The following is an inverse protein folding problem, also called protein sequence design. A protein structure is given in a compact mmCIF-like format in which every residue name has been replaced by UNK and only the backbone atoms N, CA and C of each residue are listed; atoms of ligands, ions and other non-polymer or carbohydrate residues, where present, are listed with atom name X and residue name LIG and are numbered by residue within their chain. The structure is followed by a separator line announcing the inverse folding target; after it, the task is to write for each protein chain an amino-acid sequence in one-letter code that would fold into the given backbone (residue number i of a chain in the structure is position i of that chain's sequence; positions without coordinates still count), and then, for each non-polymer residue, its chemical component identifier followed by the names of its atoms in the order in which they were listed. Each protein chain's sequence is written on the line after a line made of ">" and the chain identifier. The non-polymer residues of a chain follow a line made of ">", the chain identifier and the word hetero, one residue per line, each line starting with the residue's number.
data_IF_506522732378
#
_entry.id   IF_506522732378
#
_cell.length_a   1.000
_cell.length_b   1.000
_cell.length_c   1.000
_cell.angle_alpha   90.00
_cell.angle_beta   90.00
_cell.angle_gamma   90.00
#
_symmetry.space_group_name_H-M   'P 1'
#
loop_
_entity.id
_entity.type
_entity.pdbx_description
1 polymer ?
#
# COMPACT_ATOMS: atom_id res chain seq x y z
N UNK A 1 1.56 -15.27 6.25
CA UNK A 1 0.25 -14.84 5.90
C UNK A 1 0.16 -13.31 6.09
N UNK A 2 -0.23 -12.74 5.13
CA UNK A 2 -0.54 -11.45 4.89
C UNK A 2 -2.01 -11.07 4.65
N UNK A 3 -2.57 -9.94 5.26
CA UNK A 3 -3.40 -9.36 4.35
C UNK A 3 -3.52 -8.54 3.58
N UNK A 4 -4.57 -8.43 2.19
CA UNK A 4 -4.25 -7.71 0.63
C UNK A 4 -5.88 -6.88 0.87
N UNK A 5 -6.14 -5.77 0.66
CA UNK A 5 -7.13 -4.94 0.45
C UNK A 5 -7.07 -4.36 -0.62
N UNK A 6 -8.06 -4.01 -1.64
CA UNK A 6 -8.03 -3.43 -2.87
C UNK A 6 -9.08 -2.55 -2.67
N UNK A 7 -9.11 -1.57 -3.95
CA UNK A 7 -10.33 -0.54 -4.14
C UNK A 7 -11.22 -1.67 -5.50
N UNK A 8 -12.11 -1.71 -5.64
CA UNK A 8 -12.43 -2.60 -6.69
C UNK A 8 -12.97 -2.36 -8.24
N UNK A 9 -12.20 -1.65 -8.47
CA UNK A 9 -11.70 -1.05 -9.84
C UNK A 9 -10.89 -1.43 -10.70
N UNK A 10 -10.82 -1.49 -11.80
CA UNK A 10 -9.84 -2.21 -12.49
C UNK A 10 -8.33 -2.08 -12.23
N UNK A 11 -8.36 -0.93 -11.77
CA UNK A 11 -6.84 -0.40 -10.85
C UNK A 11 -5.94 -1.41 -10.26
N UNK A 12 -7.22 -1.14 -8.83
CA UNK A 12 -7.05 -2.13 -7.67
C UNK A 12 -7.38 -3.57 -8.21
N UNK A 13 -7.97 -3.78 -9.08
CA UNK A 13 -8.28 -5.50 -9.32
C UNK A 13 -6.93 -6.00 -10.35
N UNK A 14 -6.49 -5.22 -11.39
CA UNK A 14 -5.07 -6.03 -12.34
C UNK A 14 -4.00 -5.31 -11.19
N UNK A 15 -4.10 -4.82 -10.45
CA UNK A 15 -2.45 -4.48 -9.50
C UNK A 15 -2.94 -5.30 -8.23
N UNK A 16 -3.71 -6.13 -7.97
CA UNK A 16 -4.01 -7.05 -7.06
C UNK A 16 -3.59 -8.95 -8.01
N UNK A 17 -4.33 -9.10 -8.87
CA UNK A 17 -3.75 -10.03 -9.57
C UNK A 17 -1.94 -10.43 -9.96
N UNK A 18 -1.29 -9.02 -10.41
CA UNK A 18 -0.03 -9.04 -9.77
C UNK A 18 0.57 -9.23 -8.90
N UNK A 19 -0.07 -8.77 -7.63
CA UNK A 19 0.51 -9.07 -6.56
C UNK A 19 0.30 -10.43 -5.50
N UNK A 20 -0.98 -10.65 -6.04
CA UNK A 20 -1.12 -12.31 -5.28
C UNK A 20 -0.25 -13.79 -6.45
N UNK A 21 -0.45 -13.11 -7.91
CA UNK A 21 0.18 -14.32 -8.21
C UNK A 21 1.86 -14.05 -7.91
N UNK A 22 2.76 -13.20 -7.80
CA UNK A 22 3.87 -13.23 -6.88
C UNK A 22 4.03 -13.35 -5.79
N UNK A 23 3.49 -13.35 -4.75
CA UNK A 23 2.68 -13.70 -3.37
C UNK A 23 2.96 -15.60 -3.66
N UNK A 24 2.35 -15.89 -4.31
CA UNK A 24 2.40 -17.44 -4.28
C UNK A 24 3.58 -17.80 -4.77
N UNK A 25 4.17 -17.44 -5.79
CA UNK A 25 5.58 -17.63 -6.17
C UNK A 25 6.50 -17.34 -5.43
N UNK A 26 6.41 -16.31 -4.77
CA UNK A 26 7.29 -16.17 -3.45
C UNK A 26 6.93 -17.14 -2.25
N UNK A 27 6.00 -18.01 -2.12
CA UNK A 27 5.48 -18.63 -0.98
C UNK A 27 5.09 -18.36 0.10
N UNK A 28 4.42 -16.72 -0.21
CA UNK A 28 3.62 -15.94 0.57
C UNK A 28 2.01 -16.34 0.57
N UNK A 29 1.36 -16.89 1.78
CA UNK A 29 -0.19 -17.16 2.18
C UNK A 29 -0.63 -15.92 1.96
N UNK A 30 -1.91 -15.69 1.55
CA UNK A 30 -2.61 -14.57 1.65
C UNK A 30 -3.94 -14.85 2.82
N UNK A 31 -4.20 -14.42 4.07
CA UNK A 31 -4.85 -14.71 5.12
C UNK A 31 -6.55 -14.34 4.51
N UNK A 32 -6.20 -13.01 3.77
CA UNK A 32 -7.91 -12.51 3.11
C UNK A 32 -7.57 -11.64 2.14
N UNK A 33 -8.50 -11.72 0.91
CA UNK A 33 -7.87 -10.49 -0.32
C UNK A 33 -9.70 -9.94 -0.33
N UNK A 34 -9.58 -9.20 0.41
CA UNK A 34 -10.86 -8.18 0.02
C UNK A 34 -10.77 -6.61 -0.97
N UNK A 35 -11.84 -6.63 -1.60
CA UNK A 35 -12.27 -5.63 -1.70
C UNK A 35 -13.54 -4.72 -1.57
N UNK A 36 -13.27 -3.11 -1.90
CA UNK A 36 -14.01 -2.20 -1.81
C UNK A 36 -14.53 -1.05 -2.61
N UNK A 37 -15.84 -1.10 -2.75
CA UNK A 37 -15.55 0.69 -3.08
C UNK A 37 -15.67 1.47 -2.16
N UNK A 38 -15.55 2.85 -2.57
CA UNK A 38 -15.73 3.79 -1.26
C UNK A 38 -17.07 4.19 -1.07
N UNK A 39 -17.63 3.85 -1.92
CA UNK A 39 -19.05 3.97 -1.95
C UNK A 39 -20.21 2.95 -1.68
N UNK A 40 -19.49 1.25 -0.91
CA UNK A 40 -20.00 0.60 -0.54
C UNK A 40 -20.64 0.91 0.57
N UNK A 41 -22.11 0.44 0.87
CA UNK A 41 -22.81 0.42 2.40
C UNK A 41 -21.90 0.24 3.28
N UNK A 42 -22.45 0.78 4.23
CA UNK A 42 -21.37 0.69 5.22
C UNK A 42 -20.93 -0.58 6.59
N UNK A 43 -22.59 -1.56 6.34
CA UNK A 43 -22.28 -2.64 6.82
C UNK A 43 -21.20 -3.60 6.24
N UNK A 44 -20.85 -3.90 4.63
CA UNK A 44 -19.68 -4.21 4.11
C UNK A 44 -18.78 -3.67 4.82
N UNK A 45 -18.15 -2.67 4.77
CA UNK A 45 -17.43 -1.51 5.12
C UNK A 45 -17.05 -2.08 6.89
N UNK A 46 -17.85 -2.34 7.84
CA UNK A 46 -17.80 -2.88 8.66
C UNK A 46 -17.12 -3.95 8.87
N UNK A 47 -17.90 -5.30 7.97
CA UNK A 47 -17.29 -6.37 8.10
C UNK A 47 -15.80 -6.29 7.52
N UNK A 48 -15.76 -5.68 6.64
CA UNK A 48 -14.29 -5.18 6.16
C UNK A 48 -12.87 -5.23 7.30
N UNK A 49 -13.65 -4.26 8.26
CA UNK A 49 -12.70 -3.23 9.16
C UNK A 49 -12.74 -4.44 10.44
N UNK A 50 -13.58 -5.79 10.12
CA UNK A 50 -14.05 -6.67 11.38
C UNK A 50 -12.87 -7.71 10.92
N UNK A 51 -12.80 -7.89 9.85
CA UNK A 51 -11.85 -9.37 9.13
C UNK A 51 -10.35 -9.00 9.08
N UNK A 52 -10.07 -7.52 9.13
CA UNK A 52 -8.91 -6.88 9.61
C UNK A 52 -8.60 -6.65 10.97
N UNK A 53 -9.82 -6.50 11.89
CA UNK A 53 -9.14 -6.69 13.73
C UNK A 53 -8.80 -8.16 13.86
N UNK A 54 -9.73 -8.84 13.37
CA UNK A 54 -9.90 -10.51 13.91
C UNK A 54 -8.79 -11.22 13.56
N UNK A 55 -8.11 -10.37 11.89
CA UNK A 55 -6.88 -11.19 11.32
C UNK A 55 -5.50 -11.37 12.20
N UNK A 56 -4.61 -12.42 11.88
CA UNK A 56 -3.21 -12.64 12.61
C UNK A 56 -2.36 -12.22 11.65
N UNK A 57 -2.63 -11.72 10.45
CA UNK A 57 -1.87 -11.39 9.26
C UNK A 57 -0.88 -10.04 9.65
N UNK A 58 0.22 -10.33 9.32
CA UNK A 58 0.75 -9.19 9.54
C UNK A 58 1.29 -8.24 8.38
N UNK A 59 1.39 -7.32 8.70
CA UNK A 59 1.42 -5.97 7.23
C UNK A 59 2.75 -5.78 7.29
N UNK A 60 3.32 -6.01 5.86
CA UNK A 60 5.05 -5.80 5.46
C UNK A 60 5.54 -4.28 5.65
N UNK A 61 6.29 -3.97 6.37
CA UNK A 61 7.10 -3.21 5.85
C UNK A 61 8.23 -3.25 4.89
N UNK A 62 7.96 -1.90 4.40
CA UNK A 62 8.74 -1.77 3.06
C UNK A 62 10.06 -1.59 3.50
N UNK A 63 10.60 -2.60 3.05
CA UNK A 63 12.37 -2.50 3.06
C UNK A 63 12.89 -1.25 2.77
N UNK A 64 12.41 -0.60 1.37
CA UNK A 64 13.21 0.54 0.47
C UNK A 64 13.41 1.26 1.22
N UNK A 65 12.22 2.05 1.13
CA UNK A 65 13.00 3.76 2.38
C UNK A 65 11.75 3.98 3.13
N UNK A 66 11.84 4.71 4.44
CA UNK A 66 11.45 5.16 5.20
C UNK A 66 10.62 5.68 4.83
N UNK A 67 9.40 6.97 5.48
CA UNK A 67 8.60 7.81 5.48
C UNK A 67 9.57 8.48 5.76
N UNK A 68 9.38 10.24 4.25
CA UNK A 68 10.56 11.22 4.45
C UNK A 68 9.72 11.99 5.33
N UNK A 69 11.56 12.79 6.26
CA UNK A 69 10.65 13.69 7.39
C UNK A 69 9.96 15.14 6.27
N UNK A 70 9.34 16.14 7.41
CA UNK A 70 8.82 16.88 6.70
C UNK A 70 10.05 17.78 6.21
N UNK A 71 9.72 18.95 5.32
CA UNK A 71 11.01 19.89 4.51
C UNK A 71 11.76 19.03 3.66
N UNK A 72 11.50 17.93 3.27
CA UNK A 72 11.96 16.70 2.54
C UNK A 72 11.29 16.20 1.20
N UNK A 73 11.59 15.93 -0.06
CA UNK A 73 10.49 15.76 -0.79
C UNK A 73 11.25 13.97 -1.68
N UNK A 74 10.19 13.09 -2.06
CA UNK A 74 10.87 12.14 -2.54
C UNK A 74 11.53 12.58 -4.15
N UNK A 75 12.53 11.33 -4.42
CA UNK A 75 12.82 11.39 -5.51
C UNK A 75 13.32 9.79 -6.47
N UNK A 76 12.27 9.06 -6.99
CA UNK A 76 12.72 7.48 -7.04
C UNK A 76 14.13 7.24 -7.51
N UNK A 77 14.53 5.99 -7.05
CA UNK A 77 15.81 5.61 -6.96
C UNK A 77 15.76 4.74 -8.53
N UNK A 78 16.58 5.42 -9.64
CA UNK A 78 16.77 5.00 -10.89
C UNK A 78 16.69 3.09 -10.83
N UNK A 79 16.16 2.53 -11.42
CA UNK A 79 16.09 1.20 -11.82
C UNK A 79 15.58 0.22 -10.38
N UNK A 80 15.28 0.85 -9.53
CA UNK A 80 14.32 0.38 -8.51
C UNK A 80 13.07 0.30 -8.33
N UNK A 81 11.93 -0.27 -7.81
CA UNK A 81 10.53 -0.45 -7.59
C UNK A 81 10.14 0.99 -6.73
N UNK A 82 8.82 1.37 -7.05
CA UNK A 82 8.13 3.28 -7.10
C UNK A 82 8.59 3.13 -5.48
N UNK A 83 8.29 2.15 -4.78
CA UNK A 83 8.27 2.34 -2.93
C UNK A 83 9.94 2.47 -2.59
N UNK A 84 10.79 2.63 -3.54
CA UNK A 84 12.47 2.82 -3.30
C UNK A 84 12.55 4.35 -3.88
N UNK A 85 12.88 5.37 -2.83
CA UNK A 85 13.11 6.62 -2.95
C UNK A 85 13.83 7.34 -2.07
N UNK A 86 14.59 8.62 -2.90
CA UNK A 86 15.71 9.41 -1.78
C UNK A 86 14.82 10.68 -1.15
N UNK A 87 14.82 10.88 -0.16
CA UNK A 87 14.24 12.06 0.80
C UNK A 87 15.59 13.24 0.46
N UNK A 88 14.79 14.21 -0.42
CA UNK A 88 16.13 15.81 -1.06
C UNK A 88 15.41 16.22 -0.12
N UNK A 89 15.95 17.70 0.66
CA UNK A 89 15.60 18.74 1.38
C UNK A 89 15.09 19.28 0.22
N UNK A 90 13.36 20.16 0.23
CA UNK A 90 13.02 21.13 -0.16
C UNK A 90 13.87 22.22 -0.60
N UNK A 91 14.31 22.94 -1.95
CA UNK A 91 14.71 24.24 -2.15
C UNK A 91 14.19 25.21 -0.76
N UNK A 92 14.69 26.72 -0.70
CA UNK A 92 14.01 27.07 0.29
C UNK A 92 13.07 28.15 -0.57
N UNK A 93 12.08 28.57 0.16
CA UNK A 93 10.36 28.72 -0.48
C UNK A 93 9.86 27.49 -1.31
N UNK A 94 10.06 26.46 -1.05
CA UNK A 94 9.09 25.51 -1.48
C UNK A 94 8.51 24.87 -0.40
N UNK A 95 7.32 24.77 -0.90
CA UNK A 95 5.84 23.85 0.40
C UNK A 95 5.60 22.62 -0.44
N UNK A 96 6.11 21.56 0.39
CA UNK A 96 5.69 20.07 0.46
C UNK A 96 4.20 20.43 0.46
N UNK A 97 3.37 20.58 -0.32
CA UNK A 97 1.67 20.31 -0.04
C UNK A 97 1.13 19.08 0.04
N UNK A 98 2.31 18.24 -0.57
CA UNK A 98 1.68 16.86 -0.58
C UNK A 98 2.38 15.78 1.00
N UNK A 99 1.21 15.66 1.41
CA UNK A 99 0.99 14.84 2.94
C UNK A 99 1.08 13.57 2.35
N UNK A 100 1.68 12.93 1.60
CA UNK A 100 2.23 11.87 0.92
C UNK A 100 2.27 10.69 1.60
#
# INVERSE_FOLDING_TARGET
>A
WIGAIRTNDDYGNNGMATFTETAEQLGICLEYSLSFFRTDPWDKIQKIIETVRSSTSKVPVSACSEKCPPGTHKVLQKGKPVCCYDCISCAEGEISNSTG
#
